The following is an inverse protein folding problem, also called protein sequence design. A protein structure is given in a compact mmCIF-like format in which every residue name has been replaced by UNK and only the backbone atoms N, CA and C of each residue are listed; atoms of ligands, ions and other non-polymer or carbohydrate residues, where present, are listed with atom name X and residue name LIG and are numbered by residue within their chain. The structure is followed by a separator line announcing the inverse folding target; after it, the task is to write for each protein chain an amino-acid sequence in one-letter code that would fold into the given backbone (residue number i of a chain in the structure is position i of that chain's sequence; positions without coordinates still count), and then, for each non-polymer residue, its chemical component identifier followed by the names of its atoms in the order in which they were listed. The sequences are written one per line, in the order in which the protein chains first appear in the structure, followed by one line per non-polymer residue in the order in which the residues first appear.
data_IF_561113750709
#
_entry.id   IF_561113750709
#
_cell.length_a   1.000
_cell.length_b   1.000
_cell.length_c   1.000
_cell.angle_alpha   90.00
_cell.angle_beta   90.00
_cell.angle_gamma   90.00
#
_symmetry.space_group_name_H-M   'P 1'
#
loop_
_entity.id
_entity.type
_entity.pdbx_description
1 polymer ?
#
# COMPACT_ATOMS: atom_id res chain seq x y z
N UNK A 1 -9.96 -5.15 12.72
CA UNK A 1 -9.78 -5.58 12.41
C UNK A 1 -8.28 -6.18 12.83
N UNK A 2 -7.95 -8.02 12.83
CA UNK A 2 -7.32 -7.88 13.45
C UNK A 2 -5.69 -8.91 13.39
N UNK A 3 -5.79 -8.83 11.70
CA UNK A 3 -4.67 -9.79 11.10
C UNK A 3 -3.75 -9.30 10.41
N UNK A 4 -3.68 -8.14 9.96
CA UNK A 4 -2.51 -7.21 9.77
C UNK A 4 -1.36 -7.25 10.28
N UNK A 5 -0.21 -7.91 10.20
CA UNK A 5 1.02 -8.14 11.23
C UNK A 5 2.12 -6.99 10.70
N UNK A 6 1.86 -6.03 9.53
CA UNK A 6 2.78 -4.91 9.21
C UNK A 6 1.46 -4.07 8.29
N UNK A 7 2.00 -3.05 9.18
CA UNK A 7 1.60 -1.76 8.35
C UNK A 7 2.73 -1.01 7.80
N UNK A 8 3.20 -1.69 6.75
CA UNK A 8 4.15 -1.51 6.34
C UNK A 8 3.67 -1.38 4.58
N UNK A 9 4.40 -0.56 3.75
CA UNK A 9 4.59 -0.36 2.29
C UNK A 9 2.66 0.06 1.87
N UNK A 10 1.92 -0.27 1.06
CA UNK A 10 0.92 0.22 0.57
C UNK A 10 0.36 1.00 1.79
N UNK A 11 -0.33 -0.18 2.71
CA UNK A 11 -0.82 0.19 4.13
C UNK A 11 -0.13 1.28 4.65
N UNK A 12 0.98 1.18 4.78
CA UNK A 12 1.74 1.99 5.77
C UNK A 12 1.64 3.68 5.89
N UNK A 13 0.66 4.79 5.09
CA UNK A 13 0.08 5.61 5.20
C UNK A 13 -1.49 5.76 5.54
N UNK A 14 -1.86 4.72 5.54
CA UNK A 14 -3.39 4.65 5.84
C UNK A 14 -3.92 4.70 6.81
N UNK A 15 -5.14 5.45 7.25
CA UNK A 15 -5.73 5.38 8.63
C UNK A 15 -6.60 4.08 8.77
N UNK A 16 -6.65 2.98 8.89
CA UNK A 16 -7.62 1.41 8.97
C UNK A 16 -8.42 1.76 9.80
N UNK A 17 -8.74 2.81 10.56
CA UNK A 17 -10.31 2.91 10.99
C UNK A 17 -11.06 3.11 10.22
N UNK A 18 -11.62 2.15 9.82
CA UNK A 18 -12.91 2.21 8.87
C UNK A 18 -12.27 2.05 7.14
N UNK A 19 -11.02 1.47 7.46
CA UNK A 19 -10.63 1.00 5.80
C UNK A 19 -9.94 0.09 6.41
N UNK A 20 -10.16 -1.26 5.12
CA UNK A 20 -9.97 -2.43 5.11
C UNK A 20 -9.01 -2.65 3.90
N UNK A 21 -7.53 -2.72 4.61
CA UNK A 21 -6.18 -3.15 3.68
C UNK A 21 -5.75 -4.61 3.85
N UNK A 22 -5.62 -5.24 2.49
CA UNK A 22 -4.79 -6.49 2.72
C UNK A 22 -3.82 -6.53 1.84
N UNK A 23 -2.62 -6.91 1.99
CA UNK A 23 -1.27 -6.47 0.93
C UNK A 23 -0.34 -7.91 0.83
N UNK A 24 0.24 -8.22 -0.11
CA UNK A 24 1.58 -9.41 -0.04
C UNK A 24 2.51 -8.32 -0.62
N UNK A 25 3.28 -8.43 -0.33
CA UNK A 25 4.79 -8.02 -0.17
C UNK A 25 5.79 -8.89 -1.21
N UNK A 26 6.55 -8.49 -1.93
CA UNK A 26 7.50 -8.74 -2.63
C UNK A 26 9.02 -7.88 -2.61
N UNK A 27 9.74 -9.02 -2.28
CA UNK A 27 11.51 -8.03 -2.58
C UNK A 27 12.52 -9.17 -2.93
N UNK A 28 13.39 -8.51 -3.94
CA UNK A 28 14.75 -9.36 -4.08
C UNK A 28 15.80 -8.42 -3.93
N UNK A 29 17.15 -8.43 -4.33
CA UNK A 29 17.82 -7.78 -4.49
C UNK A 29 17.82 -6.25 -5.40
N UNK A 30 17.76 -5.14 -5.11
CA UNK A 30 17.14 -3.91 -6.01
C UNK A 30 15.54 -3.99 -6.24
N UNK A 31 14.77 -4.65 -5.60
CA UNK A 31 13.84 -4.83 -5.98
C UNK A 31 13.06 -5.20 -4.95
N UNK A 32 11.80 -3.70 -5.11
CA UNK A 32 10.15 -3.73 -4.35
C UNK A 32 9.25 -3.60 -4.86
N UNK A 33 8.10 -4.62 -4.39
CA UNK A 33 6.62 -4.63 -4.44
C UNK A 33 5.86 -4.99 -3.60
N UNK A 34 4.91 -3.99 -3.78
CA UNK A 34 3.31 -4.56 -3.18
C UNK A 34 2.23 -4.29 -4.12
N UNK A 35 1.20 -5.84 -3.53
CA UNK A 35 0.15 -5.94 -4.07
C UNK A 35 -0.92 -5.56 -2.87
N UNK A 36 -1.62 -4.87 -3.44
CA UNK A 36 -2.93 -4.47 -1.97
C UNK A 36 -4.63 -4.78 -2.70
N UNK A 37 -5.27 -5.58 -1.87
CA UNK A 37 -6.61 -4.90 -1.91
C UNK A 37 -7.11 -3.91 -0.86
N UNK A 38 -7.84 -2.70 -1.44
CA UNK A 38 -8.54 -1.65 -0.17
C UNK A 38 -9.61 -1.40 -0.10
N UNK A 39 -10.13 -1.50 0.53
CA UNK A 39 -11.79 -1.36 0.48
C UNK A 39 -12.35 -0.18 1.65
N UNK A 40 -13.01 0.96 0.50
CA UNK A 40 -13.39 1.71 1.84
C UNK A 40 -15.03 2.12 1.06
N UNK A 41 -16.16 1.89 2.23
CA UNK A 41 -17.73 2.36 2.03
C UNK A 41 -18.38 1.61 0.27
N UNK A 42 -17.99 0.55 -0.06
CA UNK A 42 -18.31 -0.35 -0.52
C UNK A 42 -17.44 0.01 -2.00
N UNK A 43 -16.64 0.83 -2.08
CA UNK A 43 -15.20 1.16 -2.95
C UNK A 43 -14.08 -0.13 -2.75
N UNK A 44 -13.31 -0.53 -4.26
CA UNK A 44 -12.09 -0.87 -3.62
C UNK A 44 -11.33 -1.06 -4.90
N UNK A 45 -10.30 -0.55 -4.31
CA UNK A 45 -8.88 -0.29 -5.32
C UNK A 45 -8.09 -2.09 -5.14
N UNK A 46 -7.45 -2.31 -6.14
CA UNK A 46 -7.26 -3.49 -6.56
C UNK A 46 -5.26 -2.40 -6.96
N UNK A 47 -4.63 -2.77 -6.05
CA UNK A 47 -3.39 -1.67 -6.79
C UNK A 47 -2.03 -3.09 -6.79
N UNK A 48 -1.24 -2.34 -7.75
CA UNK A 48 -0.07 -3.18 -7.47
C UNK A 48 0.84 -2.23 -8.20
N UNK A 49 1.72 -2.47 -7.09
CA UNK A 49 3.08 -1.20 -7.53
C UNK A 49 4.62 -2.29 -8.02
N UNK A 50 5.30 -2.28 -8.50
CA UNK A 50 6.90 -2.63 -8.91
C UNK A 50 7.75 -1.96 -9.15
N UNK A 51 9.00 -1.82 -8.68
CA UNK A 51 9.98 -1.30 -8.62
C UNK A 51 11.18 -2.28 -8.81
N UNK A 52 11.92 -2.07 -9.74
CA UNK A 52 13.08 -2.00 -9.77
C UNK A 52 14.40 -0.82 -9.36
N UNK A 53 15.38 -1.63 -9.43
CA UNK A 53 16.89 -0.53 -9.74
C UNK A 53 16.66 0.12 -8.38
N UNK A 54 16.13 -0.21 -6.87
CA UNK A 54 16.41 0.30 -6.20
C UNK A 54 18.03 0.60 -5.11
N UNK A 55 18.62 1.48 -5.56
CA UNK A 55 19.66 1.85 -5.20
C UNK A 55 19.61 1.35 -3.27
N UNK A 56 17.87 2.53 -2.24
CA UNK A 56 18.05 2.86 -1.30
C UNK A 56 16.80 1.95 -1.03
N UNK A 57 16.57 0.90 -0.39
CA UNK A 57 15.12 0.09 0.29
C UNK A 57 14.21 0.78 0.89
N UNK A 58 14.98 1.66 1.42
CA UNK A 58 14.14 2.55 2.79
C UNK A 58 13.07 3.68 1.94
N UNK A 59 14.19 3.85 0.61
CA UNK A 59 13.23 5.28 0.16
C UNK A 59 12.41 4.46 -0.83
N UNK A 60 12.34 3.80 -1.36
CA UNK A 60 11.83 2.50 -1.86
C UNK A 60 10.56 2.30 -1.37
N UNK A 61 10.61 1.53 -0.15
CA UNK A 61 9.53 1.37 0.54
C UNK A 61 8.46 2.65 1.18
N UNK A 62 8.66 3.57 1.39
CA UNK A 62 8.38 5.17 1.65
C UNK A 62 7.81 5.62 0.13
N UNK A 63 8.38 5.36 -0.90
CA UNK A 63 7.63 5.57 -2.42
C UNK A 63 6.10 4.67 -2.74
N UNK A 64 6.48 3.42 -2.35
CA UNK A 64 5.39 2.51 -1.85
C UNK A 64 3.99 2.98 -1.26
N UNK A 65 4.44 3.31 0.02
CA UNK A 65 3.71 3.98 1.18
C UNK A 65 2.90 5.43 0.87
N UNK A 66 3.50 6.17 -0.09
CA UNK A 66 3.11 7.39 -0.72
C UNK A 66 2.10 7.02 -1.87
N UNK A 67 2.12 6.51 -2.68
CA UNK A 67 1.55 5.68 -3.64
C UNK A 67 -0.35 5.07 -3.03
N UNK A 68 0.10 4.60 -1.89
CA UNK A 68 -0.92 3.71 -1.34
C UNK A 68 -1.83 5.21 -0.74
N UNK A 69 -0.85 5.81 0.40
CA UNK A 69 -2.13 7.25 0.74
C UNK A 69 -2.48 7.94 -0.65
N UNK A 70 -1.96 7.69 -1.27
CA UNK A 70 -2.73 8.45 -2.98
C UNK A 70 -4.12 7.93 -3.04
N UNK A 71 -4.31 6.28 -3.29
CA UNK A 71 -5.10 5.85 -3.39
C UNK A 71 -6.21 5.78 -2.21
N UNK A 72 -5.44 5.15 -1.12
CA UNK A 72 -6.53 5.86 0.11
C UNK A 72 -7.40 7.52 -0.07
N UNK A 73 -6.49 8.40 -0.16
CA UNK A 73 -7.43 9.59 -0.14
C UNK A 73 -7.74 9.41 -1.28
N UNK A 74 -7.90 9.22 -2.89
CA UNK A 74 -8.62 9.03 -3.98
C UNK A 74 -10.03 8.08 -3.23
N UNK A 75 -9.70 6.46 -2.73
CA UNK A 75 -11.14 6.23 -2.19
C UNK A 75 -11.92 7.19 -0.85
N UNK A 76 -11.25 7.82 -0.30
CA UNK A 76 -12.02 8.68 0.47
C UNK A 76 -12.90 10.02 0.30
N UNK A 77 -12.11 10.68 -0.82
CA UNK A 77 -12.48 11.89 -1.11
C UNK A 77 -13.59 11.74 -2.45
N UNK A 78 -13.83 11.10 -2.86
CA UNK A 78 -15.10 10.10 -3.50
C UNK A 78 -15.60 11.04 -4.78
N UNK A 79 -14.64 12.02 -5.18
CA UNK A 79 -14.74 12.27 -6.76
C UNK A 79 -14.84 11.68 -7.99
#
# INVERSE_FOLDING_TARGET
MKYQQFQDRLPGMMNLDGVMAANKTGSLPQVGHDCAIIMYKGKTAYAAVLMDQLDDVIAGKQTISRIGKHIYYYLLSGI
#
